data_IF_064539540156
#
_entry.id   IF_064539540156
#
_cell.length_a   1.000
_cell.length_b   1.000
_cell.length_c   1.000
_cell.angle_alpha   90.00
_cell.angle_beta   90.00
_cell.angle_gamma   90.00
#
_symmetry.space_group_name_H-M   'P 1'
#
loop_
_entity.id
_entity.type
_entity.pdbx_description
1 polymer ?
#
# COMPACT_ATOMS: atom_id res chain seq x y z
N UNK A 1 14.05 -18.12 4.26
CA UNK A 1 12.94 -17.61 4.56
C UNK A 1 12.88 -16.49 5.82
N UNK A 2 13.53 -15.25 5.47
CA UNK A 2 13.48 -13.69 5.91
C UNK A 2 12.40 -13.48 6.10
N UNK A 3 11.88 -12.04 7.46
CA UNK A 3 10.68 -11.54 7.53
C UNK A 3 11.23 -10.32 7.66
N UNK A 4 11.10 -9.25 6.20
CA UNK A 4 11.62 -8.34 6.07
C UNK A 4 10.32 -6.80 5.42
N UNK A 5 10.88 -5.98 6.75
CA UNK A 5 9.50 -4.95 6.92
C UNK A 5 10.24 -3.77 5.59
N UNK A 6 9.26 -3.23 5.21
CA UNK A 6 9.36 -2.22 4.20
C UNK A 6 8.76 -0.91 4.22
N UNK A 7 9.71 0.58 4.44
CA UNK A 7 8.37 1.42 4.39
C UNK A 7 9.21 2.53 3.80
N UNK A 8 8.67 3.67 3.52
CA UNK A 8 9.49 5.17 2.85
C UNK A 8 9.32 6.06 3.56
N UNK A 9 10.59 6.66 3.94
CA UNK A 9 10.46 8.24 4.87
C UNK A 9 10.68 9.08 3.91
N UNK A 10 9.99 9.67 2.83
CA UNK A 10 10.29 11.17 2.45
C UNK A 10 9.19 12.17 2.12
N UNK A 11 9.54 13.78 2.15
CA UNK A 11 8.84 14.56 1.76
C UNK A 11 8.54 15.19 3.59
N UNK A 12 7.09 15.31 3.40
CA UNK A 12 6.41 15.31 5.05
C UNK A 12 6.53 14.35 5.90
N UNK A 13 7.28 13.39 5.52
CA UNK A 13 7.11 12.23 6.52
C UNK A 13 9.06 11.63 6.31
N UNK A 14 10.00 12.14 6.05
CA UNK A 14 11.18 12.25 6.28
C UNK A 14 11.54 11.89 8.15
N UNK A 15 11.14 12.77 8.82
CA UNK A 15 11.18 12.84 10.05
C UNK A 15 10.67 11.66 10.46
N UNK A 16 9.65 11.12 10.40
CA UNK A 16 9.61 9.80 11.01
C UNK A 16 9.71 8.34 10.96
N UNK A 17 10.93 7.98 9.82
CA UNK A 17 11.82 7.19 9.26
C UNK A 17 12.14 6.28 11.45
N UNK A 18 12.95 7.54 11.85
CA UNK A 18 13.54 7.05 13.08
C UNK A 18 13.00 6.43 14.03
N UNK A 19 11.65 7.05 14.23
CA UNK A 19 10.53 6.15 15.53
C UNK A 19 9.96 5.30 14.90
N UNK A 20 9.65 5.14 13.81
CA UNK A 20 9.13 3.95 13.06
C UNK A 20 9.94 2.83 13.03
N UNK A 21 11.01 3.00 13.05
CA UNK A 21 12.24 1.80 13.51
C UNK A 21 12.65 1.30 14.37
N UNK A 22 12.40 1.89 15.34
CA UNK A 22 12.55 1.83 16.72
C UNK A 22 11.20 0.69 17.18
N UNK A 23 10.49 1.39 16.33
CA UNK A 23 8.45 0.48 16.85
C UNK A 23 9.02 -0.59 16.08
N UNK A 24 9.66 -0.44 14.92
CA UNK A 24 9.91 -2.15 14.39
C UNK A 24 11.03 -3.43 15.38
N UNK A 25 12.02 -2.78 15.66
CA UNK A 25 12.58 -3.28 16.44
C UNK A 25 12.31 -3.70 17.75
N UNK A 26 11.03 -2.94 18.56
CA UNK A 26 10.67 -3.15 19.22
C UNK A 26 9.22 -4.41 19.50
N UNK A 27 9.28 -4.58 18.76
CA UNK A 27 8.47 -5.66 18.05
C UNK A 27 9.34 -7.40 17.74
N UNK A 28 10.79 -7.14 18.09
CA UNK A 28 11.33 -8.09 18.06
C UNK A 28 11.45 -9.33 16.43
N UNK A 29 11.07 -8.77 15.90
CA UNK A 29 9.67 -9.89 14.51
C UNK A 29 10.80 -10.00 13.48
N UNK A 30 11.63 -9.04 12.81
CA UNK A 30 12.02 -8.28 11.38
C UNK A 30 13.47 -8.78 11.03
N UNK A 31 14.00 -9.39 10.40
CA UNK A 31 15.42 -9.88 9.94
C UNK A 31 15.77 -8.72 9.36
N UNK A 32 15.25 -7.89 8.80
CA UNK A 32 15.46 -6.88 8.07
C UNK A 32 14.23 -5.62 8.10
N UNK A 33 14.96 -4.30 8.33
CA UNK A 33 14.15 -3.05 8.09
C UNK A 33 14.41 -2.20 7.17
N UNK A 34 14.06 -1.70 6.43
CA UNK A 34 14.35 -1.36 5.01
C UNK A 34 13.30 -0.19 4.70
N UNK A 35 13.57 1.04 5.45
CA UNK A 35 13.04 2.62 5.79
C UNK A 35 13.48 2.89 4.02
N UNK A 36 13.39 3.03 2.81
CA UNK A 36 13.78 3.75 1.62
C UNK A 36 13.34 4.94 1.17
N UNK A 37 14.24 5.80 0.64
CA UNK A 37 13.53 7.85 0.18
C UNK A 37 14.00 8.07 -0.77
N UNK A 38 13.72 9.04 -1.45
CA UNK A 38 14.00 8.96 -2.91
C UNK A 38 15.26 8.91 -3.59
N UNK A 39 16.33 8.75 -2.61
CA UNK A 39 18.24 8.88 -2.46
C UNK A 39 18.41 7.22 -2.82
N UNK A 40 17.55 6.40 -2.25
CA UNK A 40 17.42 5.11 -1.90
C UNK A 40 16.81 4.44 -4.04
N UNK A 41 16.07 5.07 -4.22
CA UNK A 41 15.19 4.45 -5.66
C UNK A 41 16.49 4.39 -6.74
N UNK A 42 16.00 3.80 -7.66
CA UNK A 42 17.20 3.62 -8.66
C UNK A 42 17.10 4.56 -9.45
N UNK A 43 18.35 5.05 -10.56
CA UNK A 43 18.89 5.94 -11.45
C UNK A 43 18.07 6.02 -11.98
N UNK A 44 17.31 4.96 -12.99
CA UNK A 44 16.80 4.93 -13.88
C UNK A 44 15.11 5.85 -13.26
N UNK A 45 14.30 5.13 -12.30
CA UNK A 45 13.51 6.03 -12.41
C UNK A 45 13.63 7.55 -10.99
N UNK A 46 14.45 7.88 -11.10
CA UNK A 46 15.02 9.06 -10.81
C UNK A 46 15.18 10.43 -11.69
N UNK A 47 15.60 9.63 -12.62
CA UNK A 47 16.18 10.29 -13.89
C UNK A 47 14.42 10.53 -14.63
N UNK A 48 13.43 9.11 -15.05
CA UNK A 48 12.55 9.58 -15.72
C UNK A 48 11.14 10.32 -14.90
N UNK A 49 11.63 10.57 -13.64
CA UNK A 49 10.19 10.77 -12.35
C UNK A 49 10.49 11.49 -11.82
N UNK A 50 11.73 12.03 -11.53
CA UNK A 50 12.41 12.93 -10.41
C UNK A 50 11.37 14.01 -10.16
N UNK A 51 11.37 14.97 -11.38
CA UNK A 51 10.71 16.11 -11.77
C UNK A 51 9.34 16.11 -11.07
N UNK A 52 8.65 14.79 -11.72
CA UNK A 52 7.25 14.68 -11.55
C UNK A 52 6.89 14.60 -9.70
N UNK A 53 7.92 13.79 -9.45
CA UNK A 53 7.78 13.34 -7.46
C UNK A 53 7.92 14.85 -7.18
N UNK A 54 8.84 15.54 -7.33
CA UNK A 54 9.28 16.82 -6.56
C UNK A 54 8.14 17.84 -6.54
N UNK A 55 7.74 18.01 -8.09
CA UNK A 55 6.95 18.99 -8.04
C UNK A 55 5.26 18.63 -7.43
N UNK A 56 4.89 17.11 -7.01
CA UNK A 56 3.94 16.38 -6.97
C UNK A 56 3.83 16.35 -5.43
N UNK A 57 3.90 17.46 -4.70
CA UNK A 57 3.99 17.32 -3.08
C UNK A 57 2.89 15.80 -2.52
N UNK A 58 1.57 15.77 -3.11
CA UNK A 58 0.66 15.10 -2.80
C UNK A 58 1.65 13.27 -2.84
N UNK A 59 1.90 12.80 -1.13
CA UNK A 59 2.30 11.29 -1.14
C UNK A 59 3.46 10.86 -2.13
N UNK A 60 4.18 12.38 -1.88
CA UNK A 60 5.94 12.54 -2.74
C UNK A 60 5.48 11.66 -3.94
N UNK A 61 5.24 12.63 -5.57
CA UNK A 61 4.48 11.78 -6.20
C UNK A 61 3.22 11.22 -6.51
N UNK A 62 2.32 11.35 -5.98
CA UNK A 62 1.11 10.26 -5.72
C UNK A 62 1.15 8.62 -5.40
N UNK A 63 2.63 8.32 -4.75
CA UNK A 63 3.26 7.18 -4.12
C UNK A 63 3.47 6.45 -5.76
N UNK A 64 3.77 6.65 -6.40
CA UNK A 64 4.26 6.25 -7.97
C UNK A 64 5.49 5.17 -7.61
N UNK A 65 6.48 5.44 -6.38
CA UNK A 65 7.12 5.22 -5.96
C UNK A 65 7.09 3.78 -5.01
N UNK A 66 5.81 3.90 -4.03
CA UNK A 66 5.19 2.55 -3.27
C UNK A 66 5.35 1.13 -4.36
N UNK A 67 5.18 0.61 -5.05
CA UNK A 67 5.10 -0.58 -5.55
C UNK A 67 6.44 -0.92 -6.10
N UNK A 68 7.16 0.14 -6.51
CA UNK A 68 8.82 -0.01 -6.90
C UNK A 68 9.95 -0.57 -5.98
N UNK A 69 9.54 0.37 -4.62
CA UNK A 69 10.57 -0.16 -3.14
C UNK A 69 10.17 -1.98 -2.74
N UNK A 70 8.32 -2.30 -3.36
CA UNK A 70 8.10 -3.27 -3.10
C UNK A 70 8.39 -4.21 -3.88
N UNK A 71 8.50 -3.87 -5.06
CA UNK A 71 9.05 -4.59 -5.89
C UNK A 71 10.91 -4.99 -6.02
N UNK A 72 11.41 -4.22 -5.60
CA UNK A 72 12.98 -3.94 -5.23
C UNK A 72 13.03 -5.30 -4.57
N UNK A 73 12.34 -4.76 -3.39
CA UNK A 73 12.31 -6.03 -2.25
C UNK A 73 12.14 -7.23 -2.44
N UNK A 74 11.29 -7.24 -3.12
CA UNK A 74 11.08 -8.75 -3.83
C UNK A 74 11.84 -9.27 -4.86
N UNK A 75 12.39 -8.97 -5.84
CA UNK A 75 13.47 -8.90 -6.46
C UNK A 75 14.78 -9.54 -5.67
N UNK A 76 15.11 -9.29 -4.67
CA UNK A 76 16.23 -9.32 -3.45
C UNK A 76 16.36 -10.37 -3.03
N UNK A 77 14.82 -11.07 -2.47
CA UNK A 77 14.60 -11.92 -1.71
C UNK A 77 14.40 -13.50 -2.25
N UNK A 78 14.48 -14.18 -1.34
CA UNK A 78 14.07 -15.35 -1.79
C UNK A 78 12.76 -16.17 -1.74
N UNK A 79 12.22 -16.87 -2.37
CA UNK A 79 10.82 -17.40 -2.90
C UNK A 79 9.97 -17.79 -1.80
N UNK A 80 10.81 -18.27 -0.91
CA UNK A 80 9.80 -18.30 0.61
C UNK A 80 10.12 -17.48 1.61
N UNK A 81 10.76 -16.04 1.16
CA UNK A 81 10.86 -14.65 2.56
C UNK A 81 9.52 -14.19 2.30
N UNK A 82 8.62 -13.37 3.45
CA UNK A 82 8.05 -12.43 3.90
C UNK A 82 8.04 -10.93 3.84
N UNK A 83 7.64 -10.36 2.44
CA UNK A 83 7.48 -8.95 2.80
C UNK A 83 6.26 -8.60 2.86
N UNK A 84 6.26 -7.52 4.13
CA UNK A 84 5.61 -6.75 5.19
C UNK A 84 5.65 -5.03 4.55
N UNK A 85 4.88 -4.73 3.75
CA UNK A 85 5.02 -3.21 3.73
C UNK A 85 3.89 -2.23 4.26
N UNK A 86 4.66 -1.34 4.86
CA UNK A 86 3.76 -0.40 5.57
C UNK A 86 3.84 0.98 4.88
N UNK A 87 2.97 1.93 5.55
CA UNK A 87 3.33 3.09 5.19
C UNK A 87 4.05 3.65 6.53
N UNK A 88 4.96 4.59 6.47
CA UNK A 88 6.17 4.93 7.30
C UNK A 88 4.84 5.82 8.77
N UNK A 89 4.25 6.60 8.40
CA UNK A 89 2.82 6.93 9.07
C UNK A 89 2.21 6.42 9.91
N UNK A 90 2.17 4.79 9.59
CA UNK A 90 1.33 3.66 10.96
C UNK A 90 2.33 3.70 12.13
N UNK A 91 1.89 3.11 13.23
CA UNK A 91 2.53 3.02 14.63
C UNK A 91 2.87 1.49 14.29
N UNK A 92 3.37 0.68 14.78
CA UNK A 92 3.95 -0.43 14.94
C UNK A 92 3.63 -0.76 16.57
N UNK A 93 2.72 -1.57 16.76
CA UNK A 93 2.59 -2.09 18.21
C UNK A 93 2.92 -3.31 18.64
N UNK A 94 4.21 -3.62 19.63
CA UNK A 94 4.55 -4.90 19.70
C UNK A 94 3.94 -5.79 20.91
N UNK A 95 3.20 -5.45 21.64
CA UNK A 95 2.03 -6.20 21.73
C UNK A 95 1.52 -7.04 20.86
N UNK A 96 1.12 -6.29 19.58
CA UNK A 96 0.43 -7.15 18.46
C UNK A 96 1.42 -8.40 17.63
N UNK A 97 2.45 -8.76 18.49
CA UNK A 97 3.50 -9.61 17.94
C UNK A 97 2.99 -11.05 17.45
N UNK A 98 1.86 -11.66 18.53
CA UNK A 98 1.24 -12.78 17.86
C UNK A 98 0.18 -12.65 16.77
N UNK A 99 -0.42 -11.43 16.49
CA UNK A 99 -1.30 -11.38 15.84
C UNK A 99 -0.47 -11.35 14.31
N UNK A 100 0.41 -10.53 14.08
CA UNK A 100 1.82 -10.70 13.31
C UNK A 100 1.87 -11.93 13.28
N UNK A 101 2.58 -13.24 13.72
CA UNK A 101 2.72 -14.19 13.12
C UNK A 101 1.34 -14.98 12.72
N UNK A 102 0.34 -14.72 13.40
CA UNK A 102 -0.65 -15.36 12.67
C UNK A 102 -1.08 -14.93 11.13
N UNK A 103 -0.40 -13.40 10.62
CA UNK A 103 -0.83 -13.12 9.61
C UNK A 103 0.41 -13.63 8.65
N UNK A 104 1.62 -14.06 8.96
CA UNK A 104 2.46 -14.91 8.38
C UNK A 104 2.15 -16.25 8.18
N UNK A 105 1.25 -16.85 9.18
CA UNK A 105 0.56 -18.11 8.76
C UNK A 105 -0.15 -17.93 7.59
N UNK A 106 -1.39 -16.77 7.57
CA UNK A 106 -2.45 -16.48 6.81
C UNK A 106 -1.54 -16.74 5.42
N UNK A 107 -0.92 -15.91 5.19
CA UNK A 107 0.29 -15.42 3.95
C UNK A 107 0.75 -16.74 3.25
N UNK A 108 1.35 -17.62 4.51
CA UNK A 108 2.22 -19.03 4.00
C UNK A 108 0.98 -19.76 3.41
N UNK A 109 -0.41 -20.37 4.21
CA UNK A 109 -1.34 -20.71 3.74
C UNK A 109 -2.04 -20.69 2.56
N UNK A 110 -1.92 -19.03 2.27
CA UNK A 110 -3.06 -18.79 1.52
C UNK A 110 -2.24 -19.23 0.05
N UNK A 111 -3.37 -19.31 -0.84
CA UNK A 111 -2.94 -19.91 -2.48
C UNK A 111 -2.50 -18.48 -3.14
N UNK A 112 -3.10 -17.03 -2.40
CA UNK A 112 -2.73 -16.26 -3.42
C UNK A 112 -0.74 -15.63 -2.70
N UNK A 113 -0.50 -16.27 -1.60
CA UNK A 113 0.84 -16.21 -1.12
C UNK A 113 0.72 -14.27 -0.80
N UNK A 114 -0.18 -13.40 -0.38
CA UNK A 114 -0.69 -12.40 -0.20
C UNK A 114 -1.76 -12.03 0.64
N UNK A 115 -1.40 -11.01 1.69
CA UNK A 115 -2.45 -11.23 2.63
C UNK A 115 -2.61 -9.29 2.79
N UNK A 116 -4.24 -8.67 2.52
CA UNK A 116 -4.37 -7.81 2.22
C UNK A 116 -5.48 -7.27 3.11
N UNK A 117 -6.04 -5.87 3.40
CA UNK A 117 -6.82 -5.83 4.24
C UNK A 117 -7.73 -4.45 3.95
N UNK A 118 -9.60 -5.23 3.64
CA UNK A 118 -10.68 -3.83 3.00
C UNK A 118 -9.94 -2.42 3.84
N UNK A 119 -10.53 -1.32 3.19
CA UNK A 119 -10.43 -0.04 3.47
C UNK A 119 -12.32 0.26 3.47
N UNK A 120 -12.38 1.09 3.99
CA UNK A 120 -13.89 1.73 4.09
C UNK A 120 -14.13 2.83 2.84
N UNK A 121 -13.48 2.84 2.05
CA UNK A 121 -13.63 3.66 1.04
C UNK A 121 -14.18 2.77 -0.27
N UNK A 122 -15.41 3.48 -0.92
CA UNK A 122 -16.49 2.32 -2.08
C UNK A 122 -15.59 2.85 -3.33
N UNK A 123 -14.81 1.66 -4.13
CA UNK A 123 -14.46 1.88 -5.16
C UNK A 123 -15.00 3.02 -6.57
N UNK A 124 -16.35 2.96 -6.21
CA UNK A 124 -16.97 3.77 -7.13
C UNK A 124 -16.75 5.21 -6.77
N UNK A 125 -16.51 5.46 -5.63
CA UNK A 125 -16.06 6.72 -4.89
C UNK A 125 -15.31 7.71 -4.82
N UNK A 126 -14.30 6.37 -5.12
CA UNK A 126 -13.16 7.05 -4.97
C UNK A 126 -12.26 6.56 -5.69
N UNK A 127 -11.99 6.05 -6.85
CA UNK A 127 -11.29 5.22 -8.06
C UNK A 127 -11.69 5.87 -9.31
N UNK A 128 -11.21 6.81 -10.32
CA UNK A 128 -11.62 7.11 -11.35
C UNK A 128 -11.83 5.81 -12.41
N UNK A 129 -13.21 6.69 -13.32
CA UNK A 129 -13.70 5.57 -14.33
C UNK A 129 -12.39 5.23 -15.13
N UNK A 130 -11.50 5.99 -15.77
CA UNK A 130 -10.69 5.73 -16.16
C UNK A 130 -9.64 4.51 -15.80
N UNK A 131 -9.38 4.57 -14.89
CA UNK A 131 -8.38 3.41 -13.91
C UNK A 131 -9.27 2.00 -14.36
N UNK A 132 -10.59 2.39 -14.10
CA UNK A 132 -11.64 1.12 -14.19
C UNK A 132 -11.52 0.48 -15.49
N UNK A 133 -11.64 1.09 -16.45
CA UNK A 133 -11.52 0.67 -18.04
C UNK A 133 -10.63 0.14 -18.52
N UNK A 134 -9.56 0.96 -18.05
CA UNK A 134 -8.02 0.37 -18.20
C UNK A 134 -7.48 -0.84 -17.31
N UNK A 135 -8.53 -1.35 -16.45
CA UNK A 135 -8.03 -2.36 -16.12
C UNK A 135 -9.21 -3.74 -16.61
N UNK A 136 -9.52 -3.14 -17.10
CA UNK A 136 -10.95 -3.84 -17.52
C UNK A 136 -12.35 -4.62 -16.73
N UNK A 137 -12.45 -3.10 -15.77
CA UNK A 137 -13.37 -3.32 -15.01
C UNK A 137 -14.09 -2.55 -15.28
N UNK A 138 -15.78 -2.99 -15.38
CA UNK A 138 -16.56 -2.30 -15.79
C UNK A 138 -16.98 -1.93 -14.85
N UNK A 139 -17.12 -0.09 -14.80
CA UNK A 139 -17.37 1.23 -14.29
C UNK A 139 -18.57 0.94 -12.81
N UNK A 140 -19.70 0.10 -13.73
CA UNK A 140 -20.82 0.06 -13.16
C UNK A 140 -21.00 -1.58 -12.95
N UNK A 141 -19.66 -2.25 -12.75
CA UNK A 141 -19.98 -3.73 -12.86
C UNK A 141 -19.57 -3.54 -11.15
N UNK A 142 -19.85 -5.28 -10.41
CA UNK A 142 -20.01 -5.29 -8.84
C UNK A 142 -18.55 -5.32 -8.43
N UNK A 143 -17.65 -4.66 -9.17
CA UNK A 143 -16.15 -4.60 -8.28
C UNK A 143 -16.21 -3.21 -7.66
N UNK A 144 -16.52 -2.03 -8.61
CA UNK A 144 -16.54 -1.34 -8.19
C UNK A 144 -17.32 -0.71 -7.20
N UNK A 145 -18.61 -1.01 -6.90
CA UNK A 145 -19.43 -1.75 -5.68
C UNK A 145 -18.94 -1.70 -4.26
N UNK A 146 -17.61 -2.47 -4.62
CA UNK A 146 -16.90 -3.03 -3.26
C UNK A 146 -16.29 -1.46 -2.02
N UNK A 147 -15.53 -1.91 -1.45
CA UNK A 147 -14.60 -1.17 -0.45
C UNK A 147 -13.49 -1.61 -1.58
N UNK A 148 -12.32 -0.43 -1.47
CA UNK A 148 -10.84 -0.88 -1.84
C UNK A 148 -10.34 -1.88 -0.54
N UNK A 149 -9.23 -2.09 -1.25
CA UNK A 149 -7.93 -2.80 -0.54
C UNK A 149 -7.24 -2.09 -0.48
N UNK A 150 -6.96 -1.67 1.29
CA UNK A 150 -5.84 -0.84 1.81
C UNK A 150 -4.67 -1.07 1.10
N UNK A 151 -4.19 -0.07 1.14
CA UNK A 151 -2.35 -0.07 0.23
C UNK A 151 -1.22 0.51 1.00
N UNK A 152 -1.83 0.81 2.38
CA UNK A 152 -0.81 1.65 3.25
C UNK A 152 -0.43 0.34 4.46
N UNK A 153 -0.81 -0.86 4.38
CA UNK A 153 -0.66 -2.05 4.74
C UNK A 153 -0.93 -3.21 4.24
N UNK A 154 -0.02 -4.20 3.67
CA UNK A 154 0.10 -5.47 3.15
C UNK A 154 1.00 -6.32 3.40
N UNK A 155 1.20 -7.33 3.10
CA UNK A 155 1.94 -8.94 2.98
C UNK A 155 2.15 -9.98 1.99
N UNK A 156 3.65 -10.02 1.74
CA UNK A 156 3.29 -10.33 0.48
C UNK A 156 4.45 -11.71 0.66
N UNK A 157 4.58 -12.65 -0.20
CA UNK A 157 6.01 -13.38 -0.63
C UNK A 157 6.36 -13.09 -1.91
N UNK A 158 7.65 -12.94 -2.70
CA UNK A 158 8.07 -12.69 -3.92
C UNK A 158 7.77 -14.05 -4.77
N UNK A 159 6.58 -14.59 -4.76
CA UNK A 159 6.16 -15.20 -6.06
C UNK A 159 6.45 -14.84 -7.43
N UNK A 160 6.95 -15.69 -8.36
CA UNK A 160 6.97 -14.85 -9.88
C UNK A 160 5.28 -14.06 -10.20
N UNK A 161 4.13 -15.11 -10.20
CA UNK A 161 3.29 -14.03 -9.67
C UNK A 161 2.59 -12.68 -8.97
N UNK A 162 3.22 -12.43 -7.73
CA UNK A 162 3.52 -11.57 -7.31
C UNK A 162 3.71 -10.22 -7.52
N UNK A 163 5.25 -10.86 -7.84
CA UNK A 163 6.11 -10.26 -8.49
C UNK A 163 5.40 -9.41 -9.78
N UNK A 164 4.59 -10.30 -10.77
CA UNK A 164 3.83 -9.78 -11.96
C UNK A 164 2.89 -8.82 -11.27
N UNK A 165 2.22 -8.98 -9.97
CA UNK A 165 1.00 -7.48 -9.45
C UNK A 165 2.23 -6.53 -9.14
N UNK A 166 3.15 -6.93 -8.89
CA UNK A 166 4.08 -5.21 -8.31
C UNK A 166 4.52 -4.92 -9.42
N UNK A 167 5.29 -5.21 -10.67
CA UNK A 167 5.33 -4.61 -11.85
C UNK A 167 4.40 -4.15 -12.09
N UNK A 168 2.95 -4.66 -12.54
CA UNK A 168 2.04 -4.21 -13.34
C UNK A 168 1.61 -3.05 -12.54
N UNK A 169 1.37 -3.17 -10.82
CA UNK A 169 1.11 -1.99 -10.35
C UNK A 169 2.22 -0.68 -10.91
N UNK A 170 3.52 -1.07 -10.91
CA UNK A 170 4.66 0.20 -11.19
C UNK A 170 3.88 0.58 -12.40
N UNK A 171 4.19 -0.06 -13.37
CA UNK A 171 3.65 -0.02 -14.75
C UNK A 171 2.39 1.43 -15.22
N UNK A 172 1.07 0.80 -14.71
CA UNK A 172 -0.06 1.67 -14.61
C UNK A 172 0.33 2.67 -13.88
N UNK A 173 1.10 2.73 -13.00
CA UNK A 173 1.34 4.18 -11.92
C UNK A 173 1.92 5.34 -12.91
N UNK A 174 2.75 4.75 -14.01
CA UNK A 174 3.39 6.02 -14.48
C UNK A 174 2.67 6.22 -15.99
N UNK A 175 1.68 5.36 -16.33
CA UNK A 175 1.21 5.07 -17.90
C UNK A 175 0.53 6.64 -18.26
N UNK A 176 0.08 6.59 -19.30
CA UNK A 176 -0.19 8.00 -19.90
C UNK A 176 -0.13 9.02 -19.16
N UNK A 177 1.10 9.70 -19.15
CA UNK A 177 1.67 10.32 -18.30
C UNK A 177 1.05 10.35 -16.63
N UNK A 178 1.33 9.72 -16.54
CA UNK A 178 0.73 9.37 -14.64
C UNK A 178 -0.75 9.49 -14.72
N UNK A 179 -1.79 9.42 -15.74
CA UNK A 179 -3.12 9.88 -16.00
C UNK A 179 -3.69 8.78 -14.73
N UNK A 180 -3.72 7.35 -14.50
CA UNK A 180 -4.21 6.77 -13.66
C UNK A 180 -3.51 6.88 -12.19
N UNK A 181 -2.55 7.55 -11.67
CA UNK A 181 -2.38 8.01 -10.51
C UNK A 181 -2.51 9.46 -10.36
N UNK A 182 -2.99 10.37 -11.38
CA UNK A 182 -2.75 12.11 -11.02
C UNK A 182 -4.26 12.34 -10.94
N UNK A 183 -4.49 13.67 -10.04
CA UNK A 183 -5.88 14.45 -9.77
C UNK A 183 -6.43 14.59 -11.26
N UNK A 184 -5.73 14.51 -12.48
CA UNK A 184 -6.74 14.71 -13.83
C UNK A 184 -8.36 14.14 -13.82
N UNK A 185 -9.32 14.81 -14.71
CA UNK A 185 -10.15 14.01 -14.62
C UNK A 185 -10.10 13.13 -15.75
N UNK A 186 -10.88 12.34 -15.15
CA UNK A 186 -11.82 11.38 -15.86
C UNK A 186 -11.85 11.53 -17.43
N UNK A 187 -11.70 10.59 -18.31
CA UNK A 187 -12.98 10.53 -19.85
C UNK A 187 -13.91 10.37 -19.76
N UNK A 188 -13.32 8.80 -19.40
CA UNK A 188 -14.82 8.34 -18.65
C UNK A 188 -15.74 8.95 -17.51
N UNK A 189 -17.14 9.03 -17.84
CA UNK A 189 -17.76 10.09 -17.24
C UNK A 189 -17.64 8.45 -15.57
N UNK A 190 -17.16 9.48 -14.29
CA UNK A 190 -17.15 8.86 -13.01
C UNK A 190 -18.83 8.83 -12.76
N UNK A 191 -18.82 7.47 -11.69
CA UNK A 191 -20.11 7.51 -10.82
C UNK A 191 -20.61 8.69 -10.12
N UNK A 192 -21.86 8.85 -10.40
CA UNK A 192 -22.37 10.30 -9.64
C UNK A 192 -21.89 10.67 -8.38
N UNK A 193 -21.21 9.53 -7.41
CA UNK A 193 -21.07 9.97 -6.09
C UNK A 193 -19.72 9.53 -5.77
N UNK A 194 -18.64 9.85 -7.18
CA UNK A 194 -17.46 10.04 -7.17
C UNK A 194 -17.05 11.41 -6.56
N UNK A 195 -15.95 11.21 -5.41
CA UNK A 195 -15.44 12.48 -4.76
C UNK A 195 -14.00 12.77 -5.17
N UNK A 196 -13.36 12.16 -4.98
CA UNK A 196 -11.46 12.23 -5.18
C UNK A 196 -11.10 10.83 -5.71
N UNK A 197 -10.17 10.57 -6.36
CA UNK A 197 -9.01 9.52 -6.82
C UNK A 197 -8.25 9.02 -5.50
N UNK A 198 -7.97 7.79 -5.41
CA UNK A 198 -6.71 7.30 -4.14
C UNK A 198 -6.07 7.09 -4.65
N UNK A 199 -5.20 7.44 -6.06
CA UNK A 199 -4.18 7.14 -6.29
C UNK A 199 -3.31 6.13 -6.65
N UNK A 200 -2.39 5.36 -6.08
CA UNK A 200 -1.50 4.55 -6.14
C UNK A 200 -2.44 3.43 -5.51
N UNK A 201 -3.59 3.60 -4.23
CA UNK A 201 -4.47 3.13 -3.69
C UNK A 201 -5.43 2.08 -4.86
N UNK A 202 -5.83 2.80 -5.66
CA UNK A 202 -7.11 2.56 -6.45
C UNK A 202 -6.48 1.75 -7.29
N UNK A 203 -4.72 1.85 -8.03
CA UNK A 203 -4.65 1.24 -8.72
C UNK A 203 -3.84 -0.21 -8.02
N UNK A 204 -3.34 -0.57 -6.77
CA UNK A 204 -2.95 -1.67 -5.90
C UNK A 204 -4.32 -2.25 -5.45
N UNK A 205 -5.79 -1.70 -5.49
CA UNK A 205 -7.12 -2.08 -4.81
C UNK A 205 -7.52 -3.32 -6.18
N UNK A 206 -7.57 -2.33 -7.67
CA UNK A 206 -8.45 -2.84 -8.74
C UNK A 206 -7.11 -4.14 -8.96
N UNK A 207 -5.88 -4.01 -9.16
CA UNK A 207 -5.35 -5.17 -9.57
C UNK A 207 -5.42 -6.29 -8.54
N UNK A 208 -5.42 -5.70 -7.06
CA UNK A 208 -5.54 -7.63 -6.27
C UNK A 208 -6.76 -7.82 -6.19
N UNK A 209 -8.15 -7.10 -6.36
CA UNK A 209 -9.33 -7.29 -6.83
C UNK A 209 -9.17 -8.42 -7.91
N UNK A 210 -8.49 -8.17 -9.11
CA UNK A 210 -8.46 -9.06 -10.29
C UNK A 210 -7.58 -10.31 -10.16
N UNK A 211 -6.60 -9.84 -9.52
CA UNK A 211 -5.22 -11.19 -9.36
C UNK A 211 -5.90 -11.82 -8.01
N UNK A 212 -6.57 -11.51 -7.16
CA UNK A 212 -6.46 -12.02 -5.80
C UNK A 212 -5.62 -11.77 -4.69
N UNK A 213 -6.20 -11.88 -3.29
CA UNK A 213 -5.21 -12.00 -2.43
C UNK A 213 -5.98 -12.46 -1.55
N UNK A 214 -5.48 -12.85 0.00
CA UNK A 214 -6.46 -13.28 1.09
C UNK A 214 -7.30 -11.98 1.65
N UNK A 215 -8.07 -11.62 2.10
CA UNK A 215 -8.51 -10.83 3.02
C UNK A 215 -9.02 -10.71 3.88
N UNK A 216 -8.14 -9.78 4.70
CA UNK A 216 -8.82 -9.87 6.68
C UNK A 216 -9.67 -8.68 6.37
N UNK A 217 -10.27 -8.34 7.89
CA UNK A 217 -10.82 -6.89 8.27
C UNK A 217 -9.70 -5.71 8.57
N UNK A 218 -10.32 -4.68 8.14
CA UNK A 218 -9.44 -3.49 8.36
C UNK A 218 -8.49 -3.43 9.69
N UNK A 219 -8.13 -4.12 10.20
CA UNK A 219 -7.48 -4.53 11.42
C UNK A 219 -5.95 -2.73 11.51
N UNK A 220 -6.14 -2.13 10.56
CA UNK A 220 -5.65 -1.19 11.12
C UNK A 220 -6.19 0.17 11.27
N UNK A 221 -7.20 0.54 11.30
CA UNK A 221 -8.20 1.95 11.93
C UNK A 221 -8.31 1.92 13.80
N UNK A 222 -8.42 2.98 14.14
CA UNK A 222 -9.27 2.88 15.18
C UNK A 222 -10.59 2.74 14.77
N UNK A 223 -11.62 1.67 15.80
CA UNK A 223 -12.95 1.48 15.33
C UNK A 223 -13.61 1.95 16.75
N UNK A 224 -14.58 3.19 16.57
CA UNK A 224 -15.44 3.51 17.57
C UNK A 224 -16.20 2.25 18.02
N UNK A 225 -16.20 2.10 19.73
CA UNK A 225 -16.85 1.03 20.28
C UNK A 225 -16.76 -0.67 20.16
N UNK A 226 -17.19 -1.38 19.51
CA UNK A 226 -17.31 -2.86 19.76
C UNK A 226 -15.69 -3.10 19.20
N UNK A 227 -14.54 -2.69 18.64
CA UNK A 227 -13.38 -3.37 17.88
C UNK A 227 -12.20 -2.59 18.89
N UNK A 228 -12.62 -1.57 20.34
CA UNK A 228 -11.68 -0.96 20.93
C UNK A 228 -10.94 -1.98 21.63
N UNK A 229 -11.67 -2.92 21.87
CA UNK A 229 -11.08 -3.66 22.83
C UNK A 229 -10.03 -4.63 22.11
N UNK A 230 -9.87 -4.71 21.11
CA UNK A 230 -9.03 -5.74 20.34
C UNK A 230 -7.87 -4.80 19.36
N UNK A 231 -8.26 -3.62 19.23
CA UNK A 231 -6.90 -2.43 18.88
C UNK A 231 -5.35 -3.09 19.71
N UNK A 232 -5.66 -2.72 21.11
CA UNK A 232 -3.97 -3.46 21.95
C UNK A 232 -3.42 -4.62 21.12
N UNK A 233 -3.89 -5.57 20.87
CA UNK A 233 -3.54 -6.87 20.37
C UNK A 233 -3.27 -6.83 18.51
N UNK A 234 -3.71 -5.52 17.92
CA UNK A 234 -3.31 -5.38 16.50
C UNK A 234 -1.82 -4.61 15.94
N UNK A 235 -1.22 -5.31 15.46
CA UNK A 235 0.56 -5.15 15.31
C UNK A 235 0.64 -3.35 15.02
N UNK A 236 -0.55 -3.26 13.72
CA UNK A 236 0.09 -1.85 12.97
C UNK A 236 -1.36 -1.36 13.19
N UNK A 237 -1.21 0.24 13.04
CA UNK A 237 -2.54 1.23 13.89
C UNK A 237 -1.81 2.63 12.20
N UNK A 238 -2.77 2.72 11.65
CA UNK A 238 -2.81 3.73 10.86
C UNK A 238 -3.32 5.02 11.66
N UNK A 239 -2.23 5.35 12.63
CA UNK A 239 -2.11 6.95 13.15
C UNK A 239 -1.89 7.80 12.57
N UNK A 240 -0.84 7.90 11.24
CA UNK A 240 -0.49 8.86 10.47
C UNK A 240 0.15 9.99 11.09
N UNK A 241 1.27 9.20 12.30
CA UNK A 241 1.90 9.83 12.76
C UNK A 241 2.94 10.70 11.74
N UNK A 242 3.37 12.18 12.08
CA UNK A 242 4.47 12.90 11.38
C UNK A 242 4.51 13.54 10.62
N UNK A 243 2.50 13.46 9.91
CA UNK A 243 2.23 14.09 8.88
C UNK A 243 2.21 15.50 9.69
N UNK A 244 3.15 16.49 8.57
CA UNK A 244 3.27 17.84 8.84
C UNK A 244 1.71 18.24 7.84
N UNK A 245 0.83 18.82 8.20
CA UNK A 245 -0.65 19.67 7.68
C UNK A 245 -1.77 19.34 7.79
N UNK A 246 -2.69 19.92 7.44
CA UNK A 246 -4.24 19.59 7.92
C UNK A 246 -4.47 18.38 7.39
N UNK A 247 -5.43 17.03 8.15
CA UNK A 247 -5.93 15.86 7.97
C UNK A 247 -6.91 16.42 6.95
N UNK A 248 -7.15 15.86 5.79
CA UNK A 248 -8.39 15.65 5.10
C UNK A 248 -9.61 15.36 5.40
#
# INVERSE_FOLDING_TARGET
MALRLVSFADGAFAGRGVDFRAEAEAIELYDSIDIYDFASLPEEFKLAHGEFVHERKQGFGYWIWKPRIVLMTMLQSAPDDIIVYSDVGFTINAAGRNRMLEYFDIVRSSTHKMLSFYNTHIEAHWTKADLAVRLGVQNNGAVMFTTQIAAGFFIVMPTIRNIGIMQRWCDISVEDNYRYSDDSPSIVPNHPSFGEHRHDASIGSLIRKIEGTELSHYEVQGYDRVYDHYRPALPMWATRTGRIGPKP
#
